data_IF_723945681393
#
_entry.id   IF_723945681393
#
_cell.length_a   1.000
_cell.length_b   1.000
_cell.length_c   1.000
_cell.angle_alpha   90.00
_cell.angle_beta   90.00
_cell.angle_gamma   90.00
#
_symmetry.space_group_name_H-M   'P 1'
#
loop_
_entity.id
_entity.type
_entity.pdbx_description
1 polymer ?
#
# COMPACT_ATOMS: atom_id res chain seq x y z
N UNK A 1 45.96 -40.60 -1.22
CA UNK A 1 46.14 -39.40 -2.02
C UNK A 1 44.47 -39.46 -2.75
N UNK A 2 43.50 -38.46 -2.37
CA UNK A 2 42.04 -38.87 -2.78
C UNK A 2 41.20 -38.14 -1.90
N UNK A 3 40.87 -37.19 -1.53
CA UNK A 3 39.66 -36.90 -2.00
C UNK A 3 38.77 -35.52 -2.33
N UNK A 4 38.79 -35.27 -3.82
CA UNK A 4 38.27 -33.91 -4.16
C UNK A 4 37.16 -33.45 -3.95
N UNK A 5 36.74 -32.98 -2.21
CA UNK A 5 35.89 -32.33 -1.77
C UNK A 5 35.74 -31.39 -2.83
N UNK A 6 34.34 -31.38 -3.99
CA UNK A 6 33.74 -30.60 -4.78
C UNK A 6 33.13 -29.41 -3.65
N UNK A 7 33.26 -28.51 -3.17
CA UNK A 7 32.78 -27.66 -2.39
C UNK A 7 31.59 -27.03 -3.32
N UNK A 8 30.51 -27.56 -2.77
CA UNK A 8 29.28 -26.93 -3.03
C UNK A 8 29.45 -25.26 -3.49
N UNK A 9 28.96 -24.97 -4.49
CA UNK A 9 28.78 -23.02 -4.57
C UNK A 9 27.59 -22.70 -3.25
N UNK A 10 28.26 -21.87 -2.12
CA UNK A 10 27.38 -21.40 -1.57
C UNK A 10 26.20 -20.86 -1.98
N UNK A 11 25.24 -21.29 -2.46
CA UNK A 11 24.16 -20.66 -3.21
C UNK A 11 23.73 -19.88 -2.25
N UNK A 12 23.58 -18.46 -2.44
CA UNK A 12 22.70 -17.52 -1.79
C UNK A 12 21.99 -17.82 -0.72
N UNK A 13 22.22 -18.27 0.84
CA UNK A 13 21.49 -18.20 1.68
C UNK A 13 21.68 -16.92 2.27
N UNK A 14 21.25 -15.78 1.02
CA UNK A 14 21.21 -14.84 1.24
C UNK A 14 20.59 -14.18 1.95
N UNK A 15 20.32 -13.43 3.81
CA UNK A 15 19.56 -13.05 4.83
C UNK A 15 18.42 -12.49 4.25
N UNK A 16 17.50 -13.18 3.19
CA UNK A 16 15.91 -12.29 2.64
C UNK A 16 15.61 -11.77 3.87
N UNK A 17 15.76 -10.34 4.02
CA UNK A 17 14.87 -9.44 4.90
C UNK A 17 13.48 -10.51 4.64
N UNK A 18 12.74 -10.84 5.47
CA UNK A 18 11.05 -11.38 5.54
C UNK A 18 10.55 -10.12 5.98
N UNK A 19 10.98 -9.19 6.82
CA UNK A 19 9.96 -7.87 6.71
C UNK A 19 8.78 -7.84 5.30
N UNK A 20 7.51 -7.43 5.88
CA UNK A 20 6.41 -6.86 5.35
C UNK A 20 7.21 -5.38 4.42
N UNK A 21 7.00 -4.66 4.71
CA UNK A 21 7.99 -3.45 4.18
C UNK A 21 8.64 -3.63 3.58
N UNK A 22 9.78 -4.69 3.32
CA UNK A 22 10.73 -4.51 2.44
C UNK A 22 10.13 -5.29 1.07
N UNK A 23 9.54 -6.17 2.11
CA UNK A 23 8.75 -7.61 0.28
C UNK A 23 7.82 -6.81 -0.39
N UNK A 24 7.21 -6.46 0.45
CA UNK A 24 5.36 -5.97 0.04
C UNK A 24 5.07 -4.09 -0.18
N UNK A 25 6.27 -3.44 -0.10
CA UNK A 25 6.59 -2.18 -0.23
C UNK A 25 7.38 -1.39 -1.22
N UNK A 26 8.50 -1.79 -0.74
CA UNK A 26 10.25 -1.30 -0.85
C UNK A 26 10.45 -1.93 -2.65
N UNK A 27 10.15 -3.54 -2.29
CA UNK A 27 10.30 -4.43 -4.07
C UNK A 27 9.43 -3.99 -4.58
N UNK A 28 9.97 -3.72 -5.95
CA UNK A 28 9.00 -3.42 -6.96
C UNK A 28 8.03 -3.91 -7.23
N UNK A 29 8.76 -5.44 -7.37
CA UNK A 29 8.21 -6.57 -7.94
C UNK A 29 7.46 -7.62 -6.47
N UNK A 30 7.55 -7.35 -5.74
CA UNK A 30 7.25 -7.81 -4.42
C UNK A 30 5.53 -7.00 -4.04
N UNK A 31 5.89 -5.56 -4.26
CA UNK A 31 4.67 -4.31 -4.19
C UNK A 31 3.61 -5.04 -5.32
N UNK A 32 4.22 -5.05 -6.52
CA UNK A 32 3.01 -5.19 -7.74
C UNK A 32 2.42 -6.28 -7.26
N UNK A 33 3.05 -7.96 -6.76
CA UNK A 33 2.63 -9.07 -6.83
C UNK A 33 1.68 -9.25 -5.20
N UNK A 34 1.98 -8.01 -4.28
CA UNK A 34 1.05 -7.76 -3.20
C UNK A 34 -0.28 -6.94 -3.43
N UNK A 35 0.06 -5.71 -4.93
CA UNK A 35 -1.63 -5.55 -4.99
C UNK A 35 -2.33 -6.05 -5.37
N UNK A 36 -1.77 -7.19 -6.54
CA UNK A 36 -2.61 -7.98 -6.96
C UNK A 36 -3.14 -8.96 -6.16
N UNK A 37 -2.68 -9.40 -5.18
CA UNK A 37 -3.12 -10.21 -4.32
C UNK A 37 -4.37 -9.36 -3.54
N UNK A 38 -4.09 -8.56 -2.77
CA UNK A 38 -5.19 -7.38 -2.45
C UNK A 38 -6.77 -7.15 -3.29
N UNK A 39 -6.36 -6.78 -4.79
CA UNK A 39 -7.26 -6.88 -5.93
C UNK A 39 -8.31 -8.13 -5.74
N UNK A 40 -7.58 -9.39 -5.62
CA UNK A 40 -8.02 -10.31 -6.42
C UNK A 40 -9.19 -11.35 -4.43
N UNK A 41 -8.28 -10.65 -3.34
CA UNK A 41 -9.14 -11.07 -2.50
C UNK A 41 -10.16 -10.61 -1.75
N UNK A 42 -11.27 -11.05 -1.71
CA UNK A 42 -12.34 -10.14 -1.12
C UNK A 42 -11.69 -10.39 0.49
N UNK A 43 -12.59 -9.06 0.65
CA UNK A 43 -12.77 -8.30 1.94
C UNK A 43 -11.38 -7.64 1.69
N UNK A 44 -10.31 -7.51 0.99
CA UNK A 44 -9.07 -6.52 0.91
C UNK A 44 -9.11 -5.56 -0.46
N UNK A 45 -9.40 -6.39 -1.65
CA UNK A 45 -9.50 -5.17 -2.64
C UNK A 45 -9.70 -3.89 -2.07
N UNK A 46 -10.87 -3.80 -1.26
CA UNK A 46 -10.61 -2.10 -1.42
C UNK A 46 -9.72 -1.21 -0.25
N UNK A 47 -8.79 -1.90 0.12
CA UNK A 47 -7.42 -1.51 0.60
C UNK A 47 -6.63 -1.04 -0.33
N UNK A 48 -6.59 -2.38 -1.15
CA UNK A 48 -5.80 -2.22 -2.42
C UNK A 48 -6.15 -1.09 -3.14
N UNK A 49 -7.25 -0.96 -3.58
CA UNK A 49 -7.98 0.26 -3.98
C UNK A 49 -7.52 1.73 -3.92
N UNK A 50 -7.80 1.84 -2.12
CA UNK A 50 -7.69 2.94 -1.70
C UNK A 50 -5.88 3.10 -1.55
N UNK A 51 -4.58 2.33 -1.51
CA UNK A 51 -3.28 2.41 -1.68
C UNK A 51 -3.27 2.90 -3.01
N UNK A 52 -3.94 2.47 -4.50
CA UNK A 52 -3.47 3.16 -5.57
C UNK A 52 -4.03 4.26 -5.98
N UNK A 53 -5.05 5.15 -5.19
CA UNK A 53 -5.63 6.10 -5.28
C UNK A 53 -5.33 7.22 -4.58
N UNK A 54 -4.56 6.42 -3.46
CA UNK A 54 -3.62 7.69 -2.49
C UNK A 54 -2.23 7.76 -3.30
N UNK A 55 -1.55 6.92 -4.02
CA UNK A 55 -0.22 6.77 -5.24
C UNK A 55 -0.60 7.65 -6.17
N UNK A 56 -1.89 8.10 -6.45
CA UNK A 56 -2.11 8.48 -7.53
C UNK A 56 -2.53 10.52 -7.12
N UNK A 57 -3.07 10.12 -6.21
CA UNK A 57 -3.26 11.48 -5.19
C UNK A 57 -2.03 12.51 -4.86
N UNK A 58 -0.73 11.44 -4.60
CA UNK A 58 0.58 12.20 -4.05
C UNK A 58 1.31 12.26 -5.14
N UNK A 59 0.66 12.31 -6.60
CA UNK A 59 1.00 13.00 -8.25
C UNK A 59 0.53 13.54 -8.73
N UNK A 60 -0.33 13.91 -7.88
CA UNK A 60 -1.60 15.16 -8.42
C UNK A 60 -1.72 16.17 -8.26
N UNK A 61 -2.17 17.09 -9.69
CA UNK A 61 -1.25 18.51 -9.55
C UNK A 61 -2.10 19.26 -8.45
N UNK A 62 -1.72 20.40 -7.99
CA UNK A 62 -2.35 21.38 -6.99
C UNK A 62 -4.04 21.46 -7.31
N UNK A 63 -3.75 22.15 -8.49
CA UNK A 63 -5.19 22.38 -9.10
C UNK A 63 -6.57 20.99 -8.94
N UNK A 64 -6.04 19.95 -9.18
CA UNK A 64 -6.95 18.64 -9.02
C UNK A 64 -6.87 18.09 -7.69
N UNK A 65 -5.83 18.41 -6.54
CA UNK A 65 -5.98 17.83 -5.61
C UNK A 65 -7.03 18.05 -4.83
N UNK A 66 -7.61 19.12 -4.50
CA UNK A 66 -8.81 18.90 -3.90
C UNK A 66 -9.82 18.35 -4.20
N UNK A 67 -10.25 18.04 -5.53
CA UNK A 67 -11.10 17.38 -6.03
C UNK A 67 -10.93 15.54 -5.90
N UNK A 68 -9.48 15.59 -6.19
CA UNK A 68 -8.75 14.00 -5.93
C UNK A 68 -9.60 13.93 -4.08
N UNK A 69 -8.71 14.59 -3.11
CA UNK A 69 -8.91 14.28 -2.31
C UNK A 69 -10.87 14.26 -1.64
N UNK A 70 -11.60 15.10 -2.41
CA UNK A 70 -13.00 14.87 -1.85
C UNK A 70 -13.29 13.36 -2.44
N UNK A 71 -12.85 13.02 -3.94
CA UNK A 71 -13.37 11.95 -4.00
C UNK A 71 -12.56 10.45 -3.15
N UNK A 72 -11.63 11.03 -2.75
CA UNK A 72 -10.85 9.46 -2.03
C UNK A 72 -11.57 9.30 -0.84
N UNK A 73 -12.27 10.43 -0.22
CA UNK A 73 -13.27 10.48 1.28
C UNK A 73 -14.47 9.72 0.71
N UNK A 74 -15.12 10.39 -0.06
CA UNK A 74 -16.68 10.04 -0.39
C UNK A 74 -16.47 8.65 -0.54
N UNK A 75 -15.55 7.89 -1.45
CA UNK A 75 -15.61 6.62 -1.96
C UNK A 75 -15.64 5.24 -0.74
N UNK A 76 -13.79 5.72 0.15
CA UNK A 76 -13.28 4.88 1.00
C UNK A 76 -13.85 5.49 2.25
N UNK A 77 -13.69 6.69 2.78
CA UNK A 77 -13.92 6.74 4.15
C UNK A 77 -15.34 7.10 4.91
N UNK A 78 -15.97 7.21 4.15
CA UNK A 78 -17.75 7.67 4.38
C UNK A 78 -18.63 5.97 4.51
N UNK A 79 -18.80 5.78 5.54
CA UNK A 79 -20.20 4.74 5.41
C UNK A 79 -21.10 4.99 4.23
N UNK A 80 -21.22 4.14 3.33
CA UNK A 80 -21.97 4.13 2.81
C UNK A 80 -21.02 3.98 1.39
N UNK A 81 -19.95 4.51 1.36
CA UNK A 81 -18.89 4.88 -0.01
C UNK A 81 -18.85 3.44 -0.90
N UNK A 82 -18.82 3.25 -2.26
CA UNK A 82 -19.20 1.96 -2.30
C UNK A 82 -17.85 1.48 -2.64
N UNK A 83 -16.95 1.48 -2.05
CA UNK A 83 -15.74 0.90 -1.09
C UNK A 83 -15.25 1.60 0.14
N UNK A 84 -15.91 1.45 1.19
CA UNK A 84 -16.02 2.22 2.42
C UNK A 84 -14.60 0.83 3.29
N UNK A 85 -13.83 1.09 3.59
CA UNK A 85 -12.70 0.99 4.01
C UNK A 85 -12.70 0.71 5.89
N UNK A 86 -13.78 0.02 6.36
CA UNK A 86 -13.81 -0.34 7.86
C UNK A 86 -12.81 -0.69 8.60
N UNK A 87 -11.80 -0.70 8.66
CA UNK A 87 -10.56 -0.89 9.48
C UNK A 87 -10.11 0.50 9.57
N UNK A 88 -10.42 1.42 8.97
CA UNK A 88 -9.75 2.85 8.91
C UNK A 88 -10.61 3.22 10.44
N UNK A 89 -9.75 3.77 11.34
CA UNK A 89 -10.20 4.49 12.84
C UNK A 89 -10.80 6.15 12.12
N UNK A 90 -11.78 6.47 13.35
CA UNK A 90 -12.26 7.38 13.40
C UNK A 90 -11.53 8.55 12.97
N UNK A 91 -10.37 8.07 13.86
CA UNK A 91 -9.05 9.59 13.80
C UNK A 91 -8.12 9.73 12.60
N UNK A 92 -8.28 8.80 11.67
CA UNK A 92 -7.54 8.83 10.52
C UNK A 92 -8.15 8.81 9.26
N UNK A 93 -9.62 8.93 9.41
CA UNK A 93 -10.85 9.52 8.32
C UNK A 93 -10.68 11.22 8.81
N UNK A 94 -10.81 11.74 9.97
CA UNK A 94 -10.83 13.31 10.65
C UNK A 94 -10.55 14.09 9.24
N UNK A 95 -11.48 14.84 8.93
CA UNK A 95 -11.27 16.04 8.36
C UNK A 95 -10.10 16.74 9.28
N UNK A 96 -8.88 17.63 9.10
CA UNK A 96 -8.45 18.43 10.32
C UNK A 96 -9.56 19.53 10.75
N UNK A 97 -10.16 19.71 11.42
CA UNK A 97 -11.06 21.03 11.43
C UNK A 97 -10.06 22.35 11.52
N UNK A 98 -10.69 23.03 10.47
CA UNK A 98 -9.65 24.22 10.36
C UNK A 98 -10.20 25.70 11.63
N UNK A 99 -8.79 25.37 12.26
CA UNK A 99 -8.97 26.62 13.30
C UNK A 99 -7.46 27.32 12.85
N UNK A 100 -7.12 27.66 11.43
CA UNK A 100 -6.41 28.62 11.66
C UNK A 100 -6.73 29.77 10.41
N UNK A 101 -7.37 30.60 11.62
CA UNK A 101 -7.56 32.33 11.15
C UNK A 101 -8.21 33.03 12.38
N UNK A 102 -8.15 34.36 12.44
CA UNK A 102 -7.18 34.95 12.06
C UNK A 102 -5.76 34.87 12.59
#
# INVERSE_FOLDING_TARGET
GQDGGREAPAGREGNEDTSFRWQCVEQPIGKLLFRRFLEGTPGLAAAGALWEELEAYERCEESERQGAAAAIRGRFFAPGGAQHCPFLSAAATATPTGEAGP
#
